data_IF_188673377763
#
_entry.id   IF_188673377763
#
_cell.length_a   1.000
_cell.length_b   1.000
_cell.length_c   1.000
_cell.angle_alpha   90.00
_cell.angle_beta   90.00
_cell.angle_gamma   90.00
#
_symmetry.space_group_name_H-M   'P 1'
#
loop_
_entity.id
_entity.type
_entity.pdbx_description
1 polymer ?
#
# COMPACT_ATOMS: atom_id res chain seq x y z
N UNK A 1 3.46 22.24 13.07
CA UNK A 1 3.13 21.83 11.86
C UNK A 1 1.95 21.82 11.27
N UNK A 2 1.17 22.81 10.58
CA UNK A 2 -0.20 22.04 10.01
C UNK A 2 0.31 21.26 8.78
N UNK A 3 -0.15 20.47 8.63
CA UNK A 3 0.44 19.60 7.23
C UNK A 3 -0.23 19.67 6.21
N UNK A 4 0.01 20.16 5.03
CA UNK A 4 -1.27 20.54 3.96
C UNK A 4 -0.16 19.13 3.22
N UNK A 5 -1.73 18.92 2.18
CA UNK A 5 -1.42 18.17 1.30
C UNK A 5 -0.02 17.51 0.09
N UNK A 6 0.49 18.50 -0.44
CA UNK A 6 1.70 18.66 -0.98
C UNK A 6 3.10 18.62 -0.06
N UNK A 7 2.73 18.58 1.29
CA UNK A 7 3.95 18.37 1.97
C UNK A 7 3.41 16.97 2.83
N UNK A 8 2.45 16.44 2.79
CA UNK A 8 2.06 14.69 2.97
C UNK A 8 3.02 14.04 1.80
N UNK A 9 2.54 14.95 0.47
CA UNK A 9 3.02 13.72 -0.27
C UNK A 9 4.34 13.65 -0.55
N UNK A 10 4.83 15.00 0.00
CA UNK A 10 6.08 14.73 -0.40
C UNK A 10 7.32 13.97 1.20
N UNK A 11 6.23 13.91 2.03
CA UNK A 11 7.15 13.25 2.96
C UNK A 11 6.83 11.73 2.97
N UNK A 12 5.56 11.48 2.04
CA UNK A 12 5.40 10.06 1.52
C UNK A 12 6.47 9.63 0.64
N UNK A 13 6.50 10.02 0.13
CA UNK A 13 7.35 9.84 -1.22
C UNK A 13 9.05 9.51 -0.66
N UNK A 14 9.27 10.27 0.46
CA UNK A 14 10.63 10.31 0.79
C UNK A 14 10.25 9.54 1.92
N UNK A 15 9.48 9.16 2.46
CA UNK A 15 9.03 7.98 3.41
C UNK A 15 9.27 6.34 2.44
N UNK A 16 9.18 6.48 1.23
CA UNK A 16 8.95 4.95 0.06
C UNK A 16 10.41 5.01 -0.10
N UNK A 17 11.15 6.20 -0.51
CA UNK A 17 12.37 5.97 -0.94
C UNK A 17 13.27 5.70 0.60
N UNK A 18 13.20 5.91 1.36
CA UNK A 18 14.16 5.26 2.27
C UNK A 18 13.78 4.01 3.07
N UNK A 19 12.32 3.61 2.46
CA UNK A 19 12.19 2.47 2.51
C UNK A 19 12.68 1.32 1.52
N UNK A 20 12.84 1.68 0.21
CA UNK A 20 13.57 1.31 -0.94
C UNK A 20 14.97 1.20 -0.50
N UNK A 21 15.85 2.00 -0.44
CA UNK A 21 17.07 1.81 0.08
C UNK A 21 17.37 0.90 1.23
N UNK A 22 16.52 0.78 2.30
CA UNK A 22 16.75 -0.04 3.57
C UNK A 22 16.19 -1.34 3.15
N UNK A 23 15.44 -1.98 1.83
CA UNK A 23 15.06 -3.31 1.89
C UNK A 23 13.83 -3.61 2.69
N UNK A 24 13.38 -2.57 3.41
CA UNK A 24 12.32 -2.65 4.52
C UNK A 24 10.96 -2.76 3.82
N UNK A 25 10.62 -2.53 2.60
CA UNK A 25 9.65 -2.62 1.73
C UNK A 25 9.13 -4.24 0.99
N UNK A 26 7.91 -4.17 0.82
CA UNK A 26 7.13 -5.25 0.27
C UNK A 26 7.82 -4.83 -1.36
N UNK A 27 8.26 -6.13 -1.72
CA UNK A 27 9.10 -6.74 -2.98
C UNK A 27 8.06 -6.01 -3.94
N UNK A 28 6.53 -6.11 -4.40
CA UNK A 28 5.60 -5.53 -5.10
C UNK A 28 5.49 -4.18 -5.20
N UNK A 29 6.62 -3.37 -3.80
CA UNK A 29 6.45 -1.87 -4.72
C UNK A 29 7.70 -1.49 -5.58
N UNK A 30 8.63 -2.48 -5.18
CA UNK A 30 10.08 -2.10 -6.30
C UNK A 30 9.67 -2.44 -7.76
N UNK A 31 8.57 -3.29 -8.41
CA UNK A 31 8.27 -4.13 -9.92
C UNK A 31 6.85 -3.61 -9.56
N UNK A 32 6.53 -2.41 -9.64
CA UNK A 32 4.79 -2.36 -9.12
C UNK A 32 4.06 -3.11 -10.46
N UNK A 33 3.10 -4.00 -10.25
CA UNK A 33 2.42 -4.35 -10.72
C UNK A 33 1.00 -4.24 -10.51
N UNK A 34 -0.03 -4.43 -11.58
CA UNK A 34 -1.46 -4.15 -10.24
C UNK A 34 -1.62 -5.19 -9.32
N UNK A 35 -1.93 -6.82 -10.17
CA UNK A 35 -1.70 -7.61 -9.26
C UNK A 35 -0.93 -8.07 -8.35
N UNK A 36 -0.04 -7.66 -8.15
CA UNK A 36 1.08 -7.41 -7.34
C UNK A 36 0.53 -6.67 -6.13
N UNK A 37 0.77 -5.50 -6.27
CA UNK A 37 -0.13 -4.39 -5.30
C UNK A 37 -1.61 -5.13 -4.74
N UNK A 38 -2.46 -5.60 -5.36
CA UNK A 38 -3.24 -6.08 -4.97
C UNK A 38 -3.08 -7.44 -4.26
N UNK A 39 -2.30 -8.07 -4.52
CA UNK A 39 -2.21 -9.25 -3.31
C UNK A 39 -1.36 -8.83 -2.58
N UNK A 40 -0.48 -8.02 -2.29
CA UNK A 40 0.24 -7.03 -0.79
C UNK A 40 -1.26 -5.95 -0.24
N UNK A 41 -1.77 -5.86 -0.94
CA UNK A 41 -3.52 -5.17 0.06
C UNK A 41 -3.28 -6.37 0.80
N UNK A 42 -3.83 -7.58 0.05
CA UNK A 42 -4.07 -8.48 1.17
C UNK A 42 -3.59 -9.22 2.32
N UNK A 43 -2.22 -9.55 1.88
CA UNK A 43 -1.21 -9.32 3.00
C UNK A 43 -0.86 -8.54 4.13
N UNK A 44 -0.77 -7.54 3.90
CA UNK A 44 -0.83 -5.95 4.67
C UNK A 44 -2.46 -6.36 5.72
N UNK A 45 -3.25 -6.53 4.79
CA UNK A 45 -4.50 -6.27 5.50
C UNK A 45 -4.86 -7.52 6.74
N UNK A 46 -3.93 -8.57 6.25
CA UNK A 46 -3.81 -9.93 7.00
C UNK A 46 -3.24 -9.75 8.12
N UNK A 47 -2.14 -9.48 8.01
CA UNK A 47 -1.13 -9.00 8.89
C UNK A 47 -1.23 -7.92 9.85
N UNK A 48 -1.43 -6.99 9.39
CA UNK A 48 -1.40 -5.32 10.05
C UNK A 48 -2.50 -4.04 9.73
N UNK A 49 -3.85 -5.30 9.84
CA UNK A 49 -5.21 -4.38 9.93
C UNK A 49 -5.11 -3.48 10.97
N UNK A 50 -5.14 -2.16 10.98
CA UNK A 50 -5.97 -1.34 11.59
C UNK A 50 -7.35 -0.43 11.51
N UNK A 51 -7.90 -0.56 12.50
CA UNK A 51 -9.29 0.48 12.18
C UNK A 51 -9.42 1.89 11.49
N UNK A 52 -8.25 2.46 12.00
CA UNK A 52 -8.18 3.62 11.74
C UNK A 52 -7.92 3.98 10.08
N UNK A 53 -8.10 2.91 9.56
CA UNK A 53 -7.13 2.76 8.12
C UNK A 53 -8.65 2.10 7.52
N UNK A 54 -9.32 2.20 8.15
CA UNK A 54 -10.75 1.21 7.33
C UNK A 54 -10.88 2.49 6.77
N UNK A 55 -11.54 3.47 7.06
CA UNK A 55 -11.74 4.68 6.22
C UNK A 55 -11.07 5.03 5.02
N UNK A 56 -10.08 4.87 5.02
CA UNK A 56 -8.86 4.59 3.50
C UNK A 56 -9.43 3.34 3.05
N UNK A 57 -9.12 2.29 3.13
CA UNK A 57 -9.60 1.08 2.37
C UNK A 57 -11.38 1.37 2.59
N UNK A 58 -11.70 1.61 2.98
CA UNK A 58 -13.71 2.00 2.07
C UNK A 58 -13.54 2.79 1.19
N UNK A 59 -12.65 4.20 1.16
CA UNK A 59 -12.53 5.16 -0.26
C UNK A 59 -12.46 4.36 -1.22
N UNK A 60 -11.07 3.44 -1.30
CA UNK A 60 -10.60 2.83 -2.16
C UNK A 60 -11.21 1.49 -2.98
N UNK A 61 -11.48 0.72 -1.74
CA UNK A 61 -12.27 -0.42 -2.42
C UNK A 61 -13.40 -0.68 -2.53
N UNK A 62 -14.62 0.17 -1.71
CA UNK A 62 -15.94 0.95 -1.82
C UNK A 62 -16.46 0.41 -0.33
N UNK A 63 -17.64 1.08 -0.23
CA UNK A 63 -18.19 0.57 0.75
C UNK A 63 -18.96 -0.61 0.68
N UNK A 64 -18.69 -1.91 1.83
CA UNK A 64 -19.08 -2.87 1.96
C UNK A 64 -20.97 -2.96 2.63
N UNK A 65 -21.25 -2.79 1.53
CA UNK A 65 -23.07 -2.61 1.72
C UNK A 65 -24.09 -3.53 2.67
N UNK A 66 -22.82 -4.42 2.79
CA UNK A 66 -23.82 -5.77 3.57
C UNK A 66 -22.82 -6.73 4.80
N UNK A 67 -21.84 -5.91 5.62
CA UNK A 67 -21.43 -7.03 6.09
C UNK A 67 -20.07 -7.77 5.68
N UNK A 68 -19.56 -7.30 4.52
CA UNK A 68 -18.68 -8.22 3.55
C UNK A 68 -17.52 -7.91 4.41
N UNK A 69 -16.66 -9.16 4.53
CA UNK A 69 -15.31 -8.75 4.86
C UNK A 69 -14.44 -7.75 4.12
N UNK A 70 -13.88 -6.85 4.56
CA UNK A 70 -12.80 -5.76 3.47
C UNK A 70 -12.25 -6.67 2.80
N UNK A 71 -11.68 -7.35 3.50
CA UNK A 71 -10.49 -8.66 2.72
C UNK A 71 -11.41 -9.08 1.19
N UNK A 72 -12.52 -9.58 1.19
CA UNK A 72 -13.23 -10.17 -0.13
C UNK A 72 -13.46 -9.03 -0.82
N UNK A 73 -13.53 -7.69 -0.66
CA UNK A 73 -13.79 -7.02 -1.67
C UNK A 73 -12.29 -6.33 -2.29
N UNK A 74 -10.93 -6.72 -1.23
CA UNK A 74 -9.98 -6.57 -1.76
C UNK A 74 -9.68 -7.54 -2.62
N UNK A 75 -9.47 -8.75 -2.36
CA UNK A 75 -9.54 -9.99 -3.49
C UNK A 75 -10.42 -9.41 -4.59
N UNK A 76 -11.36 -9.12 -4.51
CA UNK A 76 -12.13 -9.02 -6.03
C UNK A 76 -12.19 -7.47 -6.74
N UNK A 77 -11.63 -6.80 -6.33
CA UNK A 77 -11.11 -5.59 -6.15
C UNK A 77 -10.64 -5.63 -7.90
N UNK A 78 -10.85 -4.68 -8.79
CA UNK A 78 -10.36 -4.97 -10.28
C UNK A 78 -8.65 -4.53 -10.42
N UNK A 79 -7.81 -5.00 -10.92
CA UNK A 79 -6.62 -4.95 -11.32
C UNK A 79 -6.61 -3.79 -11.86
N UNK A 80 -7.67 -3.55 -12.63
CA UNK A 80 -6.95 -2.10 -13.43
C UNK A 80 -7.06 -0.63 -12.47
N UNK A 81 -8.36 -0.51 -11.75
CA UNK A 81 -8.41 0.62 -10.31
C UNK A 81 -6.70 1.05 -10.24
N UNK A 82 -5.81 -0.11 -10.11
CA UNK A 82 -4.74 0.43 -9.72
C UNK A 82 -3.38 0.94 -10.58
N UNK A 83 -3.97 0.75 -12.02
CA UNK A 83 -3.00 1.23 -12.76
C UNK A 83 -2.10 2.61 -12.64
N UNK A 84 -3.23 3.62 -12.20
CA UNK A 84 -2.76 5.34 -11.86
C UNK A 84 -1.44 4.95 -10.40
N UNK A 85 -1.98 4.28 -9.89
CA UNK A 85 -0.78 3.79 -8.69
C UNK A 85 0.37 3.18 -9.04
N UNK A 86 0.36 2.40 -9.88
CA UNK A 86 1.07 1.87 -10.67
C UNK A 86 1.90 2.56 -11.56
N UNK A 87 1.69 3.44 -12.18
CA UNK A 87 2.17 4.65 -13.03
C UNK A 87 3.18 5.77 -12.61
N UNK A 88 2.00 6.24 -11.26
CA UNK A 88 3.39 7.04 -10.32
C UNK A 88 3.86 7.03 -10.07
N UNK A 89 4.17 5.36 -9.39
CA UNK A 89 5.69 4.76 -8.83
C UNK A 89 6.44 4.33 -9.32
N UNK A 90 5.90 4.50 -10.98
CA UNK A 90 7.23 4.33 -12.09
C UNK A 90 7.60 5.77 -12.61
N UNK A 91 6.67 6.54 -11.96
CA UNK A 91 7.55 8.02 -12.55
C UNK A 91 6.65 8.36 -14.14
N UNK A 92 5.85 7.22 -14.41
CA UNK A 92 4.92 7.86 -15.27
C UNK A 92 3.92 9.08 -15.27
N UNK A 93 3.83 9.36 -13.90
CA UNK A 93 2.77 10.72 -13.78
C UNK A 93 3.14 11.48 -12.88
N UNK A 94 3.21 12.88 -12.65
CA UNK A 94 3.27 13.54 -11.23
C UNK A 94 2.44 13.43 -10.64
N UNK A 95 1.35 13.64 -10.91
CA UNK A 95 0.31 13.72 -9.81
C UNK A 95 -0.80 12.41 -10.04
N UNK A 96 -0.87 12.19 -8.25
CA UNK A 96 -1.88 10.99 -8.60
C UNK A 96 -3.24 11.53 -7.30
N UNK A 97 -4.24 11.03 -7.62
CA UNK A 97 -5.16 10.86 -7.09
C UNK A 97 -4.48 10.99 -5.23
N UNK A 98 -5.50 11.48 -4.38
CA UNK A 98 -5.29 11.62 -2.85
C UNK A 98 -5.93 9.98 -2.37
N UNK A 99 -6.95 9.35 -3.28
CA UNK A 99 -6.72 7.94 -2.54
C UNK A 99 -5.94 6.91 -2.79
N UNK A 100 -5.25 7.50 -3.67
CA UNK A 100 -4.18 6.11 -4.95
C UNK A 100 -2.84 6.68 -3.40
N UNK A 101 -2.48 7.95 -3.31
CA UNK A 101 -1.83 8.52 -2.22
C UNK A 101 -1.59 7.78 -0.68
N UNK A 102 -3.10 8.07 -0.66
CA UNK A 102 -3.41 6.98 1.24
C UNK A 102 -3.22 5.76 1.44
N UNK A 103 -3.91 4.76 0.24
CA UNK A 103 -3.09 4.15 0.04
C UNK A 103 -1.92 3.30 -0.04
N UNK A 104 -0.98 3.95 -0.76
CA UNK A 104 0.17 4.12 -1.06
C UNK A 104 1.00 4.56 0.67
N UNK A 105 1.03 5.18 1.48
CA UNK A 105 1.06 5.48 2.85
C UNK A 105 1.12 4.11 3.90
N UNK A 106 -0.68 3.66 3.68
CA UNK A 106 -1.10 2.69 4.01
C UNK A 106 -0.01 1.07 3.76
N UNK A 107 0.07 1.36 2.75
CA UNK A 107 1.32 -0.33 2.17
C UNK A 107 2.15 0.04 2.43
N UNK A 108 3.14 1.30 3.12
CA UNK A 108 4.41 1.53 3.15
C UNK A 108 4.32 1.74 4.43
N UNK A 109 3.54 1.62 5.81
CA UNK A 109 2.99 1.60 7.01
C UNK A 109 3.86 2.92 6.90
N UNK A 110 2.94 4.26 7.18
CA UNK A 110 3.63 5.50 6.63
C UNK A 110 2.90 6.38 8.11
N UNK A 111 3.48 6.49 8.96
CA UNK A 111 2.91 6.87 10.08
C UNK A 111 1.94 8.28 10.95
N UNK A 112 1.88 9.10 9.84
CA UNK A 112 0.95 10.68 9.86
C UNK A 112 -0.09 9.90 9.04
N UNK A 113 -0.57 8.62 8.75
CA UNK A 113 -1.73 8.23 8.35
C UNK A 113 -3.02 7.73 9.22
N UNK A 114 -4.14 8.18 8.49
CA UNK A 114 -4.03 8.83 7.07
C UNK A 114 -4.14 10.32 7.41
N UNK A 115 -4.05 11.09 6.23
CA UNK A 115 -4.26 12.64 6.29
C UNK A 115 -5.11 12.91 6.72
N UNK A 116 -4.87 13.96 7.34
CA UNK A 116 -5.82 14.75 8.11
C UNK A 116 -5.65 16.36 7.73
N UNK A 117 -6.56 17.20 7.19
CA UNK A 117 -6.18 18.07 6.75
C UNK A 117 -6.06 19.18 7.93
N UNK A 118 -5.50 19.83 8.45
CA UNK A 118 -4.75 21.06 9.51
C UNK A 118 -4.57 19.77 10.86
N UNK A 119 -4.48 18.63 10.67
CA UNK A 119 -3.75 18.05 11.84
C UNK A 119 -2.24 18.22 12.10
N UNK A 120 -2.25 18.24 13.45
CA UNK A 120 -1.00 18.95 14.30
C UNK A 120 0.00 17.32 14.48
N UNK A 121 1.38 16.98 13.53
CA UNK A 121 1.71 15.85 13.35
C UNK A 121 3.17 16.05 13.61
N UNK A 122 3.60 15.60 14.27
CA UNK A 122 5.21 15.64 15.07
C UNK A 122 5.76 14.65 14.15
N UNK A 123 6.64 15.77 13.21
CA UNK A 123 7.47 15.72 12.16
C UNK A 123 8.85 14.92 12.87
N UNK A 124 9.67 14.19 12.71
CA UNK A 124 10.96 13.93 12.99
C UNK A 124 11.81 15.23 12.42
N UNK A 125 13.08 14.97 12.70
CA UNK A 125 14.28 15.90 12.17
C UNK A 125 14.42 15.53 10.42
N UNK A 126 14.67 14.27 10.05
CA UNK A 126 14.42 14.15 8.91
C UNK A 126 13.31 14.08 7.56
N UNK A 127 12.08 13.85 8.33
CA UNK A 127 10.95 14.05 7.64
C UNK A 127 10.87 16.23 7.69
N UNK A 128 11.60 16.59 8.45
CA UNK A 128 11.49 18.04 8.25
C UNK A 128 12.52 18.37 7.34
N UNK A 129 13.23 17.93 7.30
CA UNK A 129 14.56 17.96 6.46
C UNK A 129 13.65 17.70 4.78
N UNK A 130 13.26 16.54 4.24
CA UNK A 130 12.39 16.69 3.16
C UNK A 130 11.57 17.33 3.04
N UNK A 131 10.52 18.65 3.83
CA UNK A 131 10.27 19.26 3.61
C UNK A 131 10.59 20.58 3.33
N UNK A 132 12.12 21.18 4.23
CA UNK A 132 12.69 22.20 4.26
C UNK A 132 13.95 22.20 2.61
N UNK A 133 14.05 21.58 1.32
CA UNK A 133 14.70 20.72 0.47
C UNK A 133 15.26 21.93 -0.14
N UNK A 134 14.03 22.49 -0.93
CA UNK A 134 14.76 23.40 -2.15
C UNK A 134 14.22 24.87 -1.77
N UNK A 135 14.06 25.24 -1.19
CA UNK A 135 14.04 27.25 -0.87
C UNK A 135 15.00 27.61 -0.39
N UNK A 136 15.56 26.99 0.64
CA UNK A 136 16.82 27.43 1.30
C UNK A 136 17.77 27.73 0.62
N UNK A 137 18.48 26.68 -0.55
CA UNK A 137 19.45 26.30 -1.29
C UNK A 137 19.63 27.52 -2.41
N UNK A 138 18.41 28.44 -3.13
CA UNK A 138 18.37 28.93 -4.11
C UNK A 138 18.26 30.60 -3.54
N UNK A 139 19.05 30.93 -2.78
CA UNK A 139 19.62 32.59 -2.45
C UNK A 139 20.58 32.20 -1.58
N UNK A 140 21.60 32.14 -2.38
CA UNK A 140 22.78 33.26 -2.48
C UNK A 140 22.82 34.25 -3.35
N UNK A 141 21.98 35.11 -3.19
CA UNK A 141 21.93 36.69 -3.44
C UNK A 141 23.03 37.28 -1.97
N UNK A 142 24.48 37.30 -2.47
CA UNK A 142 25.20 37.54 -1.12
C UNK A 142 25.15 39.54 -1.47
N UNK A 143 25.35 39.80 0.02
CA UNK A 143 25.47 41.62 -0.30
C UNK A 143 26.47 41.48 -1.08
N UNK A 144 26.30 42.14 -2.49
CA UNK A 144 27.19 42.93 -3.12
C UNK A 144 28.16 43.49 -2.28
N UNK A 145 29.71 42.98 -1.82
CA UNK A 145 30.75 44.15 -1.57
C UNK A 145 31.04 44.24 -2.97
N UNK A 146 31.35 45.45 -3.14
CA UNK A 146 31.50 46.05 -4.08
C UNK A 146 33.01 46.25 -3.27
N UNK A 147 34.02 46.20 -4.41
CA UNK A 147 35.84 46.56 -4.26
C UNK A 147 36.25 46.11 -5.63
N UNK A 148 37.13 47.26 -6.46
CA UNK A 148 37.84 47.57 -7.15
C UNK A 148 38.48 46.44 -7.89
N UNK A 149 38.31 46.23 -9.45
CA UNK A 149 39.23 46.16 -10.65
C UNK A 149 40.64 46.97 -10.13
N UNK A 150 41.91 46.01 -10.49
CA UNK A 150 42.70 46.91 -11.52
C UNK A 150 42.52 45.68 -12.76
N UNK A 151 42.18 46.47 -13.51
CA UNK A 151 42.42 45.78 -15.51
C UNK A 151 43.75 45.68 -15.58
N UNK A 152 43.80 43.95 -16.34
CA UNK A 152 45.43 43.84 -16.60
C UNK A 152 44.88 42.99 -18.21
N UNK A 153 45.02 43.49 -19.31
CA UNK A 153 45.78 43.29 -20.16
C UNK A 153 45.25 41.85 -21.13
N UNK A 154 44.30 41.71 -22.16
CA UNK A 154 44.88 40.85 -23.51
C UNK A 154 45.52 39.80 -23.12
N UNK A 155 45.32 38.95 -23.69
CA UNK A 155 45.61 37.80 -24.80
C UNK A 155 44.54 36.82 -24.94
N UNK A 156 44.07 37.24 -26.72
CA UNK A 156 43.28 35.81 -27.38
C UNK A 156 44.01 34.54 -27.47
N UNK A 157 43.34 34.08 -27.92
CA UNK A 157 43.72 32.78 -28.95
C UNK A 157 42.65 32.10 -29.18
N UNK A 158 41.88 32.23 -30.51
CA UNK A 158 41.11 30.85 -31.14
C UNK A 158 41.96 29.66 -31.04
N UNK A 159 40.99 28.58 -30.80
CA UNK A 159 41.73 27.09 -30.77
C UNK A 159 40.56 26.06 -31.21
N UNK A 160 40.05 25.95 -32.39
CA UNK A 160 39.30 24.82 -32.85
C UNK A 160 40.36 23.76 -32.71
N UNK A 161 39.68 22.37 -32.19
CA UNK A 161 40.21 21.26 -31.97
C UNK A 161 38.70 20.32 -32.09
N UNK A 162 38.35 19.93 -33.14
CA UNK A 162 38.61 18.41 -33.91
C UNK A 162 37.83 17.48 -32.94
N UNK A 163 37.65 16.62 -33.89
CA UNK A 163 35.75 15.68 -33.61
C UNK A 163 37.08 14.28 -32.86
N UNK A 164 36.11 13.74 -31.83
CA UNK A 164 36.79 12.14 -31.55
C UNK A 164 35.24 11.58 -31.52
N UNK A 165 35.08 11.46 -33.03
CA UNK A 165 34.69 10.13 -33.31
C UNK A 165 35.23 9.04 -32.21
N UNK A 166 33.90 8.56 -31.26
CA UNK A 166 34.27 6.99 -30.71
C UNK A 166 33.57 5.82 -31.72
N UNK A 167 34.13 5.18 -32.88
CA UNK A 167 33.75 4.00 -33.06
C UNK A 167 33.15 2.91 -32.30
N UNK A 168 32.16 2.54 -32.24
CA UNK A 168 31.28 0.95 -31.95
C UNK A 168 32.57 0.26 -31.29
N UNK A 169 32.13 -0.14 -29.65
CA UNK A 169 31.80 -2.06 -29.64
C UNK A 169 30.49 -2.36 -29.17
N UNK A 170 29.54 -3.08 -30.01
CA UNK A 170 28.63 -4.10 -30.35
C UNK A 170 29.28 -4.99 -29.74
N UNK A 171 29.29 -5.17 -28.46
CA UNK A 171 29.20 -6.67 -27.38
C UNK A 171 27.86 -7.29 -27.50
N UNK A 172 28.11 -7.67 -28.71
CA UNK A 172 27.10 -9.15 -28.87
C UNK A 172 27.20 -9.87 -27.89
N UNK A 173 26.63 -9.63 -26.85
CA UNK A 173 26.36 -10.88 -25.82
C UNK A 173 26.01 -12.10 -26.69
N UNK A 174 26.42 -13.29 -27.31
CA UNK A 174 26.00 -14.44 -27.91
C UNK A 174 25.48 -15.23 -26.34
N UNK A 175 24.17 -15.51 -26.32
CA UNK A 175 23.79 -16.19 -25.69
C UNK A 175 23.31 -17.27 -26.60
N UNK A 176 24.73 -18.25 -26.08
CA UNK A 176 24.61 -19.60 -26.58
C UNK A 176 23.29 -20.39 -26.23
N UNK A 177 22.29 -21.22 -27.27
CA UNK A 177 21.49 -21.96 -26.97
C UNK A 177 21.48 -23.09 -25.76
N UNK A 178 21.24 -23.03 -24.74
CA UNK A 178 20.78 -24.15 -24.01
C UNK A 178 19.60 -25.03 -24.81
N UNK A 179 19.88 -25.98 -25.80
CA UNK A 179 19.04 -26.50 -26.01
C UNK A 179 18.41 -27.49 -24.91
N UNK A 180 17.14 -27.59 -24.13
CA UNK A 180 16.42 -27.76 -23.08
C UNK A 180 15.51 -28.97 -24.08
N UNK A 181 15.82 -29.90 -25.57
CA UNK A 181 15.54 -31.07 -25.34
C UNK A 181 15.01 -31.86 -24.23
N UNK A 182 13.95 -31.93 -23.12
CA UNK A 182 13.63 -33.42 -22.77
C UNK A 182 12.47 -33.09 -23.06
N UNK A 183 11.94 -33.96 -24.45
CA UNK A 183 10.65 -34.52 -24.73
C UNK A 183 10.73 -35.84 -23.69
N UNK A 184 9.81 -35.79 -22.40
CA UNK A 184 9.09 -36.71 -21.82
C UNK A 184 7.88 -36.72 -21.93
N UNK A 185 7.21 -37.67 -22.60
CA UNK A 185 5.67 -38.45 -23.14
C UNK A 185 5.62 -38.95 -21.55
N UNK A 186 4.21 -37.92 -21.13
CA UNK A 186 3.72 -38.52 -19.76
C UNK A 186 2.52 -39.17 -20.95
N UNK A 187 1.73 -40.07 -21.53
CA UNK A 187 0.79 -40.46 -22.25
C UNK A 187 0.53 -41.56 -21.11
N UNK A 188 -0.82 -41.23 -20.08
CA UNK A 188 -1.75 -42.10 -19.49
C UNK A 188 -2.80 -40.96 -18.86
N UNK A 189 -4.07 -41.26 -19.15
CA UNK A 189 -4.95 -42.50 -19.44
C UNK A 189 -6.46 -41.80 -19.40
N UNK A 190 -6.87 -42.09 -20.32
CA UNK A 190 -8.78 -41.52 -20.25
C UNK A 190 -8.96 -43.11 -19.60
N UNK A 191 -9.72 -42.53 -18.04
CA UNK A 191 -10.45 -43.22 -17.64
C UNK A 191 -11.72 -42.09 -17.39
N UNK A 192 -12.91 -42.48 -17.96
CA UNK A 192 -13.78 -43.69 -18.39
C UNK A 192 -14.28 -44.16 -16.95
N UNK A 193 -15.92 -43.43 -16.85
CA UNK A 193 -16.82 -43.77 -15.89
C UNK A 193 -16.92 -42.91 -14.36
N UNK A 194 -17.63 -42.31 -14.17
CA UNK A 194 -19.02 -43.25 -14.08
C UNK A 194 -20.12 -41.78 -13.84
N UNK A 195 -20.99 -42.31 -14.80
CA UNK A 195 -22.45 -41.51 -14.58
C UNK A 195 -23.38 -41.67 -13.69
N UNK A 196 -23.88 -40.76 -13.01
CA UNK A 196 -24.41 -40.74 -11.54
C UNK A 196 -25.61 -40.15 -12.05
N UNK A 197 -26.19 -41.07 -12.92
CA UNK A 197 -28.14 -40.77 -13.34
C UNK A 197 -28.24 -40.56 -11.45
N UNK A 198 -28.94 -39.27 -11.52
CA UNK A 198 -29.84 -39.48 -10.11
C UNK A 198 -30.93 -38.51 -10.45
N UNK A 199 -32.04 -39.10 -11.40
CA UNK A 199 -33.14 -39.07 -11.46
C UNK A 199 -34.23 -38.25 -10.73
N UNK A 200 -34.59 -37.09 -11.31
CA UNK A 200 -36.32 -37.46 -11.05
C UNK A 200 -36.93 -36.95 -9.68
N UNK A 201 -37.14 -35.87 -9.10
CA UNK A 201 -38.28 -35.88 -8.19
C UNK A 201 -39.33 -34.51 -9.14
N UNK A 202 -40.05 -34.22 -9.59
CA UNK A 202 -40.97 -33.80 -10.47
C UNK A 202 -42.62 -34.13 -8.84
N UNK A 203 -42.98 -33.06 -9.47
CA UNK A 203 -44.48 -33.02 -9.03
C UNK A 203 -44.59 -32.79 -7.23
N UNK A 204 -45.05 -31.58 -6.49
CA UNK A 204 -46.46 -31.48 -6.41
C UNK A 204 -46.90 -30.26 -6.06
N UNK A 205 -48.29 -29.62 -6.74
CA UNK A 205 -49.63 -28.90 -5.74
C UNK A 205 -48.91 -27.53 -5.88
N UNK A 206 -49.47 -26.71 -6.91
CA UNK A 206 -50.83 -26.29 -7.17
C UNK A 206 -51.22 -25.32 -6.32
N UNK A 207 -52.55 -24.48 -6.74
CA UNK A 207 -53.17 -23.37 -6.00
C UNK A 207 -52.99 -22.87 -4.57
N UNK A 208 -52.70 -21.60 -4.76
CA UNK A 208 -54.18 -20.25 -4.78
C UNK A 208 -53.73 -19.03 -4.06
N UNK A 209 -53.84 -17.90 -3.85
CA UNK A 209 -54.93 -17.25 -4.37
C UNK A 209 -54.94 -15.80 -4.70
N UNK A 210 -55.97 -15.87 -5.77
CA UNK A 210 -55.95 -14.13 -5.51
C UNK A 210 -56.82 -13.53 -4.50
N UNK A 211 -56.45 -12.61 -3.69
CA UNK A 211 -57.29 -11.42 -3.15
C UNK A 211 -56.78 -10.28 -2.85
N UNK A 212 -57.10 -9.29 -3.77
CA UNK A 212 -58.07 -7.77 -3.53
C UNK A 212 -57.44 -6.57 -2.84
N UNK A 213 -56.76 -5.80 -3.33
CA UNK A 213 -56.98 -4.58 -2.96
C UNK A 213 -57.71 -4.27 -1.80
N UNK A 214 -57.72 -3.46 -0.82
CA UNK A 214 -58.35 -2.24 -0.80
C UNK A 214 -57.39 -1.33 0.56
N UNK A 215 -57.73 -0.33 -0.27
CA UNK A 215 -57.06 1.56 -0.14
C UNK A 215 -58.31 1.09 0.98
N UNK A 216 -57.79 1.73 2.74
CA UNK A 216 -58.66 3.13 3.45
C UNK A 216 -57.62 3.74 4.33
N UNK A 217 -57.40 4.47 4.76
CA UNK A 217 -58.33 5.85 6.04
C UNK A 217 -56.32 5.37 7.27
N UNK A 218 -56.47 7.01 6.98
CA UNK A 218 -56.14 7.97 8.58
C UNK A 218 -56.43 6.94 9.48
N UNK A 219 -56.05 7.23 10.55
CA UNK A 219 -56.07 7.75 11.87
C UNK A 219 -55.13 7.72 12.80
N UNK A 220 -54.54 9.02 13.60
CA UNK A 220 -54.14 9.40 15.06
C UNK A 220 -53.50 8.46 15.73
N UNK A 221 -52.15 8.50 16.16
CA UNK A 221 -52.03 9.29 17.51
C UNK A 221 -52.19 8.28 18.49
N UNK A 222 -51.24 7.01 18.51
CA UNK A 222 -50.85 6.69 20.37
C UNK A 222 -49.74 6.66 20.42
N UNK A 223 -49.02 7.31 21.60
CA UNK A 223 -48.16 7.46 22.19
C UNK A 223 -47.82 6.25 22.47
N UNK A 224 -46.38 5.31 22.38
CA UNK A 224 -45.84 4.04 22.62
C UNK A 224 -44.38 4.27 22.98
N UNK A 225 -43.93 4.61 24.67
CA UNK A 225 -42.61 4.73 24.89
C UNK A 225 -42.87 3.18 25.07
N UNK A 226 -41.94 2.52 24.48
CA UNK A 226 -40.99 0.67 24.58
C UNK A 226 -39.60 1.36 24.65
N UNK A 227 -39.17 1.34 25.87
CA UNK A 227 -38.06 1.04 26.12
C UNK A 227 -37.32 -0.62 25.88
N UNK A 228 -36.57 -0.04 24.77
CA UNK A 228 -35.76 -1.19 24.00
C UNK A 228 -34.10 -0.86 24.68
N UNK A 229 -34.17 -1.88 25.59
CA UNK A 229 -33.00 -2.32 26.35
C UNK A 229 -32.47 -3.50 25.40
N UNK A 230 -31.88 -3.29 24.82
CA UNK A 230 -31.46 -4.28 23.63
C UNK A 230 -29.64 -3.99 23.64
N UNK A 231 -29.47 -5.19 24.43
CA UNK A 231 -28.07 -5.75 24.14
C UNK A 231 -26.52 -5.33 23.42
N UNK A 232 -26.10 -4.52 24.71
CA UNK A 232 -24.78 -4.04 23.99
C UNK A 232 -23.88 -5.74 24.45
N UNK A 233 -24.05 -6.34 23.16
CA UNK A 233 -22.76 -7.61 23.09
C UNK A 233 -21.52 -7.13 23.29
N UNK A 234 -20.79 -7.15 24.39
CA UNK A 234 -19.06 -7.71 24.46
C UNK A 234 -18.46 -8.04 23.63
N UNK A 235 -17.85 -7.25 22.70
CA UNK A 235 -16.78 -7.91 21.51
C UNK A 235 -16.12 -7.17 21.48
N UNK A 236 -15.53 -6.15 22.66
CA UNK A 236 -14.19 -4.87 22.50
C UNK A 236 -12.85 -5.56 23.19
N UNK A 237 -12.99 -7.10 23.48
CA UNK A 237 -11.78 -8.20 24.51
C UNK A 237 -10.79 -8.74 23.51
N UNK A 238 -11.04 -8.99 22.37
CA UNK A 238 -9.87 -9.69 21.54
C UNK A 238 -9.05 -9.13 20.78
N UNK A 239 -8.94 -7.77 20.73
CA UNK A 239 -7.50 -6.94 19.96
C UNK A 239 -6.61 -6.54 21.32
N UNK A 240 -6.95 -6.48 21.94
CA UNK A 240 -5.78 -6.40 23.46
C UNK A 240 -5.45 -7.62 23.59
N UNK A 241 -5.74 -8.70 23.20
CA UNK A 241 -4.83 -9.75 24.09
C UNK A 241 -3.78 -10.50 23.32
N UNK A 242 -4.09 -10.16 21.76
CA UNK A 242 -2.85 -10.49 20.68
C UNK A 242 -1.34 -9.27 20.76
N UNK A 243 -1.73 -8.06 20.95
CA UNK A 243 -0.35 -7.78 21.37
C UNK A 243 0.41 -7.83 22.90
N UNK A 244 -0.49 -8.06 23.48
CA UNK A 244 -0.05 -8.87 24.67
C UNK A 244 0.93 -10.12 24.38
N UNK A 245 0.17 -10.81 23.92
CA UNK A 245 1.18 -12.85 23.51
C UNK A 245 2.32 -11.70 22.65
N UNK A 246 2.12 -11.00 21.64
CA UNK A 246 3.74 -10.61 20.90
C UNK A 246 4.72 -10.25 21.87
N UNK A 247 4.48 -8.98 22.67
CA UNK A 247 5.38 -8.52 23.62
C UNK A 247 5.75 -9.24 24.73
N UNK A 248 4.53 -10.87 25.28
CA UNK A 248 5.29 -11.50 26.38
C UNK A 248 5.79 -12.41 25.66
N UNK A 249 6.30 -13.06 24.33
CA UNK A 249 7.17 -13.46 23.04
C UNK A 249 8.57 -13.05 23.80
N UNK A 250 8.72 -11.73 23.37
CA UNK A 250 9.74 -11.18 22.85
C UNK A 250 10.29 -11.00 24.43
N UNK A 251 9.78 -10.58 25.16
CA UNK A 251 10.51 -10.48 26.75
C UNK A 251 11.20 -11.68 27.04
N UNK A 252 9.96 -12.85 27.04
CA UNK A 252 10.87 -14.09 27.31
C UNK A 252 12.37 -14.66 26.51
N UNK A 253 12.24 -14.17 25.54
CA UNK A 253 13.16 -14.54 24.74
C UNK A 253 14.54 -13.51 25.45
N UNK A 254 14.19 -12.38 25.37
CA UNK A 254 15.57 -11.66 25.95
C UNK A 254 15.68 -11.98 26.96
N UNK A 255 15.37 -12.53 28.25
CA UNK A 255 15.31 -12.74 29.40
C UNK A 255 15.98 -14.23 29.04
N UNK A 256 15.33 -14.96 28.67
CA UNK A 256 16.26 -16.90 28.33
C UNK A 256 17.75 -16.39 27.66
N UNK A 257 18.09 -15.60 26.82
CA UNK A 257 19.32 -15.03 26.32
C UNK A 257 20.08 -14.53 27.37
N UNK A 258 19.39 -13.77 28.49
CA UNK A 258 20.33 -13.35 29.36
C UNK A 258 20.85 -14.52 30.39
N UNK A 259 19.92 -15.19 30.81
CA UNK A 259 19.91 -16.27 31.75
C UNK A 259 20.89 -17.33 31.34
N UNK A 260 20.75 -17.33 30.05
CA UNK A 260 22.44 -18.79 29.21
C UNK A 260 23.54 -18.55 29.67
N UNK A 261 24.30 -17.59 30.24
CA UNK A 261 25.73 -17.42 30.79
C UNK A 261 26.40 -17.59 29.68
N UNK A 262 26.09 -17.56 28.00
CA UNK A 262 26.86 -17.68 27.19
C UNK A 262 28.71 -16.48 26.96
N UNK A 263 27.90 -15.86 27.70
CA UNK A 263 28.62 -14.74 27.93
C UNK A 263 29.92 -14.74 28.18
N UNK A 264 30.08 -15.67 29.52
CA UNK A 264 31.35 -15.76 30.21
C UNK A 264 32.78 -16.16 29.22
N UNK A 265 32.47 -16.61 28.07
CA UNK A 265 33.59 -17.23 27.64
C UNK A 265 34.62 -16.22 26.54
N UNK A 266 33.80 -14.81 26.40
CA UNK A 266 34.68 -13.84 25.40
C UNK A 266 35.63 -12.99 26.50
N UNK A 267 35.93 -12.80 27.47
CA UNK A 267 36.45 -11.90 28.53
C UNK A 267 37.97 -12.84 29.14
N UNK A 268 38.50 -13.61 28.50
CA UNK A 268 39.62 -14.27 29.17
C UNK A 268 40.40 -14.56 27.94
#
# INVERSE_FOLDING_TARGET
MRLDFPDYTKLVLADLDRKRRSGGHPPSLLQPTPGGIRRECAIVYKERFDRKDELVLRNFFGSAESGKQLLTLIEAFPIDKFRPLVNYLKGGTENTDTKNLELLAWLIDFRHRPYGFGKEVLLNAEELRALGGEDAAAKKDGPDIGQLIPEADECGLTGSRDGNDMPGQEELLQFDGVEEERESDTAMRPGEKDTVDLSDTAERHTKKETVLLSDTTESDGVKGNVELAGMQGNECDRSSRRSRIKNLIIACLITAICTSGIVAHWMS
#
